data_IF_734571343535
#
_entry.id   IF_734571343535
#
_cell.length_a   1.000
_cell.length_b   1.000
_cell.length_c   1.000
_cell.angle_alpha   90.00
_cell.angle_beta   90.00
_cell.angle_gamma   90.00
#
_symmetry.space_group_name_H-M   'P 1'
#
loop_
_entity.id
_entity.type
_entity.pdbx_description
1 polymer ?
#
# COMPACT_ATOMS: atom_id res chain seq x y z
N UNK A 1 14.43 -4.65 2.65
CA UNK A 1 13.33 -5.20 2.27
C UNK A 1 13.25 -4.66 1.18
N UNK A 2 12.95 -5.27 0.65
CA UNK A 2 13.01 -5.05 -1.31
C UNK A 2 11.74 -5.32 -1.97
N UNK A 3 11.27 -4.20 -2.67
CA UNK A 3 9.93 -4.47 -3.20
C UNK A 3 9.81 -3.60 -4.71
N UNK A 4 9.31 -5.29 -5.31
CA UNK A 4 9.50 -4.16 -7.22
C UNK A 4 8.08 -4.25 -7.45
N UNK A 5 8.13 -3.09 -7.77
CA UNK A 5 7.23 -1.70 -8.36
C UNK A 5 7.02 -1.35 -9.44
N UNK A 6 5.81 -1.25 -9.92
CA UNK A 6 5.79 -0.57 -10.90
C UNK A 6 4.98 1.03 -10.59
N UNK A 7 5.52 2.24 -11.32
CA UNK A 7 4.83 3.73 -10.49
C UNK A 7 3.54 3.52 -10.91
N UNK A 8 2.93 2.79 -12.37
CA UNK A 8 1.99 3.54 -12.81
C UNK A 8 1.12 2.45 -12.56
N UNK A 9 1.07 1.53 -11.97
CA UNK A 9 -0.06 0.32 -11.04
C UNK A 9 -0.57 1.29 -9.57
N UNK A 10 -1.83 1.55 -9.58
CA UNK A 10 -2.37 2.16 -8.62
C UNK A 10 -2.36 1.67 -7.00
N UNK A 11 -2.13 0.39 -6.93
CA UNK A 11 -1.72 -0.25 -6.33
C UNK A 11 -0.38 -0.85 -5.56
N UNK A 12 0.59 -0.18 -6.51
CA UNK A 12 1.78 0.19 -5.76
C UNK A 12 1.91 1.13 -5.76
N UNK A 13 1.01 2.47 -5.53
CA UNK A 13 1.29 3.34 -5.24
C UNK A 13 0.66 3.05 -3.85
N UNK A 14 -0.69 2.22 -3.70
CA UNK A 14 -1.52 2.70 -2.33
C UNK A 14 -0.21 1.74 -1.07
N UNK A 15 0.23 0.58 -1.69
CA UNK A 15 1.22 -0.60 -1.00
C UNK A 15 2.32 0.17 -0.62
N UNK A 16 3.16 1.52 -1.55
CA UNK A 16 3.91 2.57 -1.54
C UNK A 16 4.05 3.48 -0.40
N UNK A 17 2.47 3.75 -0.35
CA UNK A 17 1.79 4.86 0.62
C UNK A 17 1.60 4.52 2.35
N UNK A 18 1.47 3.01 2.55
CA UNK A 18 0.96 2.17 3.15
C UNK A 18 2.75 2.10 4.27
N UNK A 19 3.35 1.73 3.02
CA UNK A 19 4.75 1.35 3.77
C UNK A 19 5.37 2.41 4.53
N UNK A 20 5.14 4.02 3.90
CA UNK A 20 5.80 5.40 4.11
C UNK A 20 5.21 5.50 5.24
N UNK A 21 3.89 5.24 5.33
CA UNK A 21 3.05 5.93 6.81
C UNK A 21 2.97 4.89 7.70
N UNK A 22 4.01 3.96 7.55
CA UNK A 22 4.42 3.01 8.89
C UNK A 22 4.85 2.82 9.75
N UNK A 23 6.58 3.93 8.70
CA UNK A 23 7.60 4.24 8.54
C UNK A 23 8.91 3.38 8.74
N UNK A 24 8.42 2.40 7.76
CA UNK A 24 9.74 1.20 7.40
C UNK A 24 10.45 1.23 6.20
N UNK A 25 11.65 1.02 6.58
CA UNK A 25 12.60 0.85 5.41
C UNK A 25 12.40 0.04 4.16
N UNK A 26 12.59 0.44 3.51
CA UNK A 26 12.53 -0.62 1.43
C UNK A 26 13.34 0.15 1.04
N UNK A 27 13.24 -0.71 -0.51
CA UNK A 27 14.19 -0.18 -1.50
C UNK A 27 13.46 -0.46 -2.65
N UNK A 28 12.95 0.26 -3.34
CA UNK A 28 12.29 0.19 -4.56
C UNK A 28 12.94 -0.10 -6.00
N UNK A 29 13.06 -1.25 -6.20
CA UNK A 29 13.24 -1.72 -7.69
C UNK A 29 12.31 -1.20 -8.67
N UNK A 30 12.32 -0.99 -9.61
CA UNK A 30 11.84 -0.78 -11.17
C UNK A 30 11.75 -1.92 -11.76
N UNK A 31 11.31 -3.47 -11.60
CA UNK A 31 11.77 -4.23 -12.66
C UNK A 31 11.34 -4.08 -13.76
N UNK A 32 10.78 -3.26 -14.27
CA UNK A 32 10.58 -3.55 -16.16
C UNK A 32 11.31 -2.62 -16.63
N UNK A 33 12.43 -1.66 -15.71
CA UNK A 33 13.58 -1.07 -16.54
C UNK A 33 14.77 -2.26 -15.93
N UNK A 34 14.81 -2.48 -14.67
CA UNK A 34 16.00 -2.82 -14.04
C UNK A 34 15.17 -4.74 -13.49
N UNK A 35 15.12 -5.45 -14.72
CA UNK A 35 14.46 -6.69 -14.73
C UNK A 35 15.07 -7.61 -13.34
N UNK A 36 14.70 -8.53 -12.46
CA UNK A 36 15.23 -9.49 -12.50
C UNK A 36 15.81 -10.89 -12.79
N UNK A 37 16.66 -11.10 -12.38
CA UNK A 37 17.51 -12.67 -12.83
C UNK A 37 16.60 -13.79 -12.92
N UNK A 38 17.01 -14.64 -13.54
CA UNK A 38 16.70 -16.20 -13.25
C UNK A 38 17.19 -16.53 -11.68
N UNK A 39 17.82 -16.42 -11.12
CA UNK A 39 18.42 -16.81 -9.80
C UNK A 39 17.71 -15.89 -8.96
N UNK A 40 17.55 -14.35 -9.28
CA UNK A 40 16.80 -13.63 -8.10
C UNK A 40 15.26 -14.10 -8.24
N UNK A 41 14.76 -14.58 -9.08
CA UNK A 41 13.41 -14.84 -9.33
C UNK A 41 13.27 -16.08 -8.87
N UNK A 42 13.96 -17.35 -9.01
CA UNK A 42 13.63 -18.07 -8.42
C UNK A 42 14.17 -18.21 -6.91
N UNK A 43 15.09 -17.55 -5.93
CA UNK A 43 14.84 -16.65 -4.55
C UNK A 43 13.59 -16.85 -4.27
N UNK A 44 13.20 -15.39 -4.71
CA UNK A 44 11.89 -14.65 -4.94
C UNK A 44 10.65 -16.07 -4.28
N UNK A 45 10.52 -16.71 -5.56
CA UNK A 45 9.90 -17.95 -5.81
C UNK A 45 9.83 -18.45 -4.41
N UNK A 46 10.98 -19.46 -4.47
CA UNK A 46 11.03 -19.86 -2.73
C UNK A 46 10.66 -19.15 -1.53
N UNK A 47 11.24 -17.72 -1.23
CA UNK A 47 10.51 -17.23 -0.50
C UNK A 47 9.33 -17.24 -0.54
N UNK A 48 8.61 -17.17 -1.62
CA UNK A 48 6.69 -17.14 -1.64
C UNK A 48 6.21 -17.97 -1.14
N UNK A 49 7.01 -19.47 -1.79
CA UNK A 49 6.55 -21.02 -1.77
C UNK A 49 5.74 -21.07 -2.72
N UNK A 50 5.66 -20.25 -3.77
CA UNK A 50 5.11 -20.26 -5.23
C UNK A 50 5.25 -20.73 -6.44
N UNK A 51 4.86 -21.51 -7.28
CA UNK A 51 5.56 -21.75 -8.84
C UNK A 51 5.44 -20.27 -9.51
N UNK A 52 6.23 -20.32 -10.75
CA UNK A 52 6.31 -19.24 -11.45
C UNK A 52 4.88 -18.44 -12.19
N UNK A 53 3.77 -19.92 -12.33
CA UNK A 53 2.72 -19.88 -13.22
C UNK A 53 1.85 -18.91 -12.48
N UNK A 54 1.98 -19.00 -10.74
CA UNK A 54 1.42 -18.44 -9.69
C UNK A 54 1.24 -16.92 -9.58
N UNK A 55 2.87 -16.55 -10.11
CA UNK A 55 3.14 -15.05 -9.96
C UNK A 55 2.77 -14.50 -11.56
N UNK A 56 2.44 -15.08 -12.07
CA UNK A 56 2.12 -14.85 -13.96
C UNK A 56 0.84 -14.22 -13.87
N UNK A 57 0.61 -13.05 -14.54
CA UNK A 57 -0.10 -11.95 -14.72
C UNK A 57 -0.97 -12.43 -16.38
N UNK A 58 -1.94 -13.40 -16.38
CA UNK A 58 -2.59 -13.60 -17.38
C UNK A 58 -3.90 -12.87 -18.12
N UNK A 59 -3.41 -11.43 -17.53
CA UNK A 59 -4.55 -10.93 -17.90
C UNK A 59 -3.54 -9.64 -19.07
N UNK A 60 -2.23 -9.94 -18.90
CA UNK A 60 -1.52 -9.16 -19.78
C UNK A 60 -1.76 -10.20 -21.08
N UNK A 61 -1.49 -8.99 -22.33
CA UNK A 61 -1.59 -9.30 -23.87
C UNK A 61 -0.80 -10.03 -24.25
N UNK A 62 0.64 -9.93 -23.80
CA UNK A 62 1.64 -10.28 -23.92
C UNK A 62 1.78 -12.26 -23.51
N UNK A 63 0.98 -12.24 -22.31
CA UNK A 63 0.14 -13.64 -22.06
C UNK A 63 -0.23 -14.63 -22.84
N UNK A 64 -1.06 -14.04 -23.69
CA UNK A 64 -1.37 -14.79 -25.24
C UNK A 64 -0.61 -14.60 -26.97
N UNK A 65 0.12 -14.08 -26.35
CA UNK A 65 1.01 -13.45 -27.84
C UNK A 65 1.84 -14.97 -27.87
N UNK A 66 2.56 -14.96 -25.92
CA UNK A 66 3.25 -15.81 -26.39
C UNK A 66 2.55 -17.41 -25.96
N UNK A 67 1.55 -17.17 -25.92
CA UNK A 67 0.90 -18.62 -25.82
C UNK A 67 0.96 -19.65 -24.71
N UNK A 68 1.33 -19.19 -23.38
CA UNK A 68 0.87 -19.51 -21.78
C UNK A 68 0.13 -20.17 -21.21
N UNK A 69 -1.64 -19.57 -22.15
CA UNK A 69 -2.75 -20.50 -21.45
C UNK A 69 -2.41 -21.61 -21.51
N UNK A 70 -1.70 -21.98 -22.70
CA UNK A 70 -1.95 -23.98 -22.72
C UNK A 70 -0.34 -24.46 -22.52
N UNK A 71 0.66 -23.67 -21.80
CA UNK A 71 2.10 -24.03 -21.70
C UNK A 71 1.70 -24.94 -20.11
N UNK A 72 2.89 -26.59 -20.22
CA UNK A 72 2.63 -27.08 -18.71
C UNK A 72 3.07 -26.38 -17.84
N UNK A 73 2.38 -26.60 -16.88
CA UNK A 73 2.73 -26.43 -15.58
C UNK A 73 3.20 -27.44 -13.97
N UNK A 74 3.89 -28.58 -14.65
CA UNK A 74 3.60 -29.83 -14.04
C UNK A 74 4.80 -30.26 -13.46
N UNK A 75 5.43 -30.17 -14.17
CA UNK A 75 7.25 -30.58 -13.88
C UNK A 75 8.07 -29.55 -13.39
N UNK A 76 9.35 -29.89 -12.94
CA UNK A 76 10.32 -28.84 -12.43
C UNK A 76 10.82 -28.15 -13.75
N UNK A 77 10.81 -29.06 -15.16
CA UNK A 77 11.11 -28.74 -16.32
C UNK A 77 10.13 -26.97 -16.77
N UNK A 78 9.04 -27.71 -16.48
CA UNK A 78 8.14 -26.67 -16.82
C UNK A 78 8.43 -25.47 -15.72
N UNK A 79 8.77 -25.36 -14.74
CA UNK A 79 9.08 -24.00 -13.45
C UNK A 79 10.29 -23.51 -14.63
N UNK A 80 11.15 -24.36 -14.42
CA UNK A 80 12.45 -23.49 -15.20
C UNK A 80 11.76 -22.69 -16.50
N UNK A 81 11.66 -23.52 -17.27
CA UNK A 81 10.68 -22.74 -18.96
C UNK A 81 10.06 -21.43 -18.55
N UNK A 82 9.03 -21.51 -17.55
CA UNK A 82 8.47 -20.18 -17.22
C UNK A 82 9.40 -18.92 -16.33
N UNK A 83 10.46 -19.68 -15.32
CA UNK A 83 11.56 -18.30 -14.65
C UNK A 83 12.03 -18.09 -16.16
N UNK A 84 12.56 -18.63 -17.32
CA UNK A 84 13.16 -18.18 -18.18
C UNK A 84 12.03 -16.48 -19.50
N UNK A 85 11.14 -17.00 -19.39
CA UNK A 85 9.95 -16.60 -19.83
C UNK A 85 9.66 -15.53 -19.05
N UNK A 86 9.61 -15.22 -17.62
CA UNK A 86 8.88 -14.40 -16.85
C UNK A 86 10.45 -13.66 -16.68
N UNK A 87 11.54 -13.97 -16.62
CA UNK A 87 12.45 -12.99 -16.37
C UNK A 87 13.03 -11.75 -17.53
N UNK A 88 12.98 -12.74 -18.93
CA UNK A 88 13.03 -12.12 -20.23
C UNK A 88 11.76 -11.01 -20.67
N UNK A 89 10.81 -11.47 -20.07
CA UNK A 89 8.88 -10.67 -19.90
C UNK A 89 8.31 -10.24 -18.61
N UNK A 90 9.65 -9.40 -17.83
CA UNK A 90 9.18 -8.97 -17.06
C UNK A 90 7.71 -8.41 -16.32
N UNK A 91 7.02 -8.00 -17.61
CA UNK A 91 5.56 -7.33 -17.59
C UNK A 91 4.70 -8.65 -17.39
N UNK A 92 4.85 -9.45 -17.56
CA UNK A 92 4.26 -10.83 -16.91
C UNK A 92 4.26 -11.09 -15.15
N UNK A 93 5.11 -10.52 -14.35
CA UNK A 93 5.30 -10.77 -13.25
C UNK A 93 3.80 -9.64 -12.49
N UNK A 94 3.36 -10.70 -11.58
CA UNK A 94 2.57 -10.08 -10.57
C UNK A 94 3.29 -8.73 -9.98
N UNK A 95 2.64 -7.58 -8.95
CA UNK A 95 2.84 -6.74 -8.69
C UNK A 95 2.27 -5.99 -7.41
N UNK A 96 2.60 -5.78 -6.63
CA UNK A 96 3.88 -5.35 -6.15
C UNK A 96 4.41 -6.65 -5.38
N UNK A 97 5.84 -7.25 -5.62
CA UNK A 97 6.15 -8.28 -4.81
C UNK A 97 7.23 -7.81 -4.11
N UNK A 98 7.43 -7.83 -2.60
CA UNK A 98 7.97 -7.43 -1.43
C UNK A 98 8.91 -8.84 -1.19
N UNK A 99 10.19 -8.36 -0.26
CA UNK A 99 11.02 -9.54 -0.46
C UNK A 99 11.60 -8.69 1.09
N UNK A 100 11.28 -9.77 2.24
CA UNK A 100 11.83 -9.24 3.48
C UNK A 100 13.16 -9.52 3.82
N UNK A 101 14.18 -9.47 4.40
CA UNK A 101 15.19 -9.54 4.53
C UNK A 101 15.58 -10.59 5.24
N UNK A 102 14.55 -10.99 6.14
CA UNK A 102 14.31 -12.53 6.88
C UNK A 102 13.76 -13.47 6.39
N UNK A 103 13.79 -13.34 4.76
CA UNK A 103 13.75 -14.67 3.92
C UNK A 103 11.97 -15.11 4.07
N UNK A 104 11.15 -13.76 4.12
CA UNK A 104 9.80 -13.89 4.11
C UNK A 104 9.39 -13.00 2.48
N UNK A 105 8.59 -13.56 1.78
CA UNK A 105 8.32 -12.37 0.80
C UNK A 105 6.57 -12.79 0.25
N UNK A 106 6.05 -11.88 -0.19
CA UNK A 106 4.36 -11.44 -0.44
C UNK A 106 4.33 -11.44 -1.53
N UNK A 107 3.06 -11.58 -2.42
CA UNK A 107 2.50 -10.78 -3.30
C UNK A 107 1.30 -9.91 -2.87
N UNK A 108 2.08 -8.33 -2.46
CA UNK A 108 1.04 -7.26 -1.67
C UNK A 108 -0.14 -6.66 -2.98
N UNK A 109 -1.12 -7.97 -2.85
CA UNK A 109 -2.12 -6.95 -3.81
C UNK A 109 -3.58 -6.65 -3.48
N UNK A 110 -3.34 -6.84 -1.86
CA UNK A 110 -4.52 -6.52 -0.78
C UNK A 110 -4.19 -5.94 0.82
N UNK A 111 -4.72 -5.09 1.25
CA UNK A 111 -4.68 -4.53 2.24
C UNK A 111 -4.28 -5.42 3.39
N UNK A 112 -4.72 -6.58 3.48
CA UNK A 112 -4.38 -7.75 4.49
C UNK A 112 -3.03 -8.07 4.41
N UNK A 113 -2.40 -8.43 3.27
CA UNK A 113 -1.16 -8.99 2.91
C UNK A 113 -0.48 -7.84 2.89
N UNK A 114 -0.54 -6.82 2.86
CA UNK A 114 0.66 -4.96 3.10
C UNK A 114 0.32 -5.03 4.56
N UNK A 115 -0.70 -5.37 5.81
CA UNK A 115 -0.55 -5.32 6.91
C UNK A 115 0.80 -6.77 7.83
N UNK A 116 0.28 -7.42 6.81
CA UNK A 116 1.25 -8.53 7.16
C UNK A 116 3.09 -8.00 6.68
N UNK A 117 3.28 -7.41 5.42
CA UNK A 117 3.97 -7.00 5.09
C UNK A 117 5.08 -5.59 6.16
N UNK A 118 3.73 -4.93 6.57
CA UNK A 118 4.40 -4.14 7.61
C UNK A 118 4.57 -4.82 9.31
N UNK A 119 3.84 -5.55 9.66
CA UNK A 119 4.26 -6.12 10.61
C UNK A 119 6.20 -7.04 10.89
N UNK A 120 5.49 -7.66 9.52
CA UNK A 120 6.86 -7.97 9.21
C UNK A 120 8.33 -7.51 9.36
N UNK A 121 8.32 -6.28 8.68
CA UNK A 121 9.00 -4.82 8.58
C UNK A 121 9.63 -4.25 10.07
N UNK A 122 8.46 -4.75 10.80
CA UNK A 122 8.42 -4.02 12.29
C UNK A 122 9.62 -4.61 12.97
N UNK A 123 8.67 -6.02 12.54
CA UNK A 123 9.49 -7.29 13.64
C UNK A 123 11.39 -7.62 13.19
N UNK A 124 11.30 -7.10 12.20
CA UNK A 124 12.68 -7.46 11.66
C UNK A 124 13.91 -6.29 11.95
N UNK A 125 13.28 -5.31 12.45
CA UNK A 125 13.83 -4.01 13.49
C UNK A 125 13.48 -3.95 14.58
N UNK A 126 13.15 -4.99 15.30
CA UNK A 126 13.19 -4.64 16.94
C UNK A 126 13.64 -5.81 17.61
N UNK A 127 15.21 -5.75 17.52
CA UNK A 127 15.67 -6.01 18.90
C UNK A 127 15.50 -5.22 19.82
N UNK A 128 14.42 -5.41 20.33
CA UNK A 128 13.88 -4.68 21.74
C UNK A 128 15.40 -4.99 22.77
N UNK A 129 16.32 -3.93 22.67
CA UNK A 129 17.10 -3.87 23.92
C UNK A 129 16.25 -3.36 25.18
N UNK A 130 16.38 -4.38 26.16
CA UNK A 130 15.51 -3.97 27.43
C UNK A 130 16.46 -3.08 28.23
N UNK A 131 17.95 -2.49 27.66
CA UNK A 131 18.37 -1.72 28.28
C UNK A 131 18.17 -0.26 27.60
N UNK A 132 17.35 0.02 26.72
CA UNK A 132 17.67 1.19 25.62
C UNK A 132 16.07 2.07 26.55
N UNK A 133 16.67 3.26 27.11
CA UNK A 133 16.01 4.50 27.32
C UNK A 133 14.83 4.60 26.20
N UNK A 134 14.87 4.59 25.06
CA UNK A 134 13.66 4.78 24.33
C UNK A 134 12.51 3.82 24.13
N UNK A 135 13.10 2.71 24.53
CA UNK A 135 12.17 2.01 24.75
C UNK A 135 11.08 1.79 26.05
N UNK A 136 11.67 2.74 26.68
CA UNK A 136 11.16 2.68 28.24
C UNK A 136 10.11 3.70 28.44
N UNK A 137 10.02 4.40 27.40
CA UNK A 137 8.51 5.72 27.14
C UNK A 137 8.53 5.95 25.81
N UNK A 138 8.25 5.01 24.97
CA UNK A 138 7.65 4.71 23.55
C UNK A 138 6.04 5.19 24.09
N UNK A 139 5.62 6.82 23.61
CA UNK A 139 4.51 6.90 23.89
C UNK A 139 3.35 6.45 23.27
N UNK A 140 2.47 5.85 23.70
CA UNK A 140 1.40 5.19 22.63
C UNK A 140 1.41 5.85 21.48
N UNK A 141 0.34 5.33 20.32
CA UNK A 141 -0.23 6.16 19.38
C UNK A 141 -0.54 7.33 20.04
N UNK A 142 -0.50 8.85 20.05
CA UNK A 142 -1.26 9.85 20.02
C UNK A 142 -2.21 10.10 18.94
N UNK A 143 -3.35 9.74 19.37
CA UNK A 143 -4.55 10.11 18.72
C UNK A 143 -4.39 11.46 18.43
N UNK A 144 -4.93 11.63 17.03
CA UNK A 144 -4.80 13.15 16.21
C UNK A 144 -5.26 13.29 16.73
N UNK A 145 -4.55 14.75 17.91
CA UNK A 145 -6.27 15.90 17.90
C UNK A 145 -7.20 16.32 17.17
N UNK A 146 -8.79 16.37 17.83
CA UNK A 146 -9.35 16.70 17.26
C UNK A 146 -9.72 18.07 17.07
N UNK A 147 -10.08 18.05 15.71
CA UNK A 147 -9.88 19.43 14.88
C UNK A 147 -10.85 20.48 16.05
N UNK A 148 -9.83 21.94 16.25
CA UNK A 148 -10.30 22.70 16.99
C UNK A 148 -11.60 22.58 16.80
N UNK A 149 -12.71 22.62 17.47
CA UNK A 149 -13.87 23.09 17.38
C UNK A 149 -14.60 24.60 17.75
N UNK A 150 -14.56 25.67 16.54
CA UNK A 150 -14.88 27.00 16.47
C UNK A 150 -16.16 27.50 17.77
N UNK A 151 -16.01 27.71 18.67
CA UNK A 151 -17.13 27.90 19.71
C UNK A 151 -17.53 29.14 19.14
N UNK A 152 -18.63 29.19 19.18
CA UNK A 152 -19.33 30.66 18.23
C UNK A 152 -19.55 31.11 20.05
N UNK A 153 -18.40 32.12 19.86
CA UNK A 153 -18.91 33.50 21.37
C UNK A 153 -19.95 33.46 21.37
N UNK A 154 -20.26 33.83 22.68
CA UNK A 154 -21.18 34.12 23.40
C UNK A 154 -21.70 35.62 23.30
N UNK A 155 -22.19 35.82 22.38
CA UNK A 155 -22.83 37.10 22.24
C UNK A 155 -23.66 38.02 23.87
N UNK A 156 -23.66 39.08 24.07
CA UNK A 156 -24.68 39.27 24.87
C UNK A 156 -25.84 40.08 24.85
N UNK A 157 -27.13 39.41 25.54
CA UNK A 157 -27.83 40.13 25.39
C UNK A 157 -27.68 41.35 25.73
N UNK A 158 -28.54 42.60 24.87
CA UNK A 158 -28.86 43.69 25.56
C UNK A 158 -30.39 44.11 24.95
N UNK A 159 -31.12 44.37 26.41
CA UNK A 159 -32.22 44.63 25.88
C UNK A 159 -32.38 45.80 25.43
N UNK A 160 -33.81 46.82 25.22
CA UNK A 160 -34.17 47.97 25.12
C UNK A 160 -35.40 47.53 24.24
N UNK A 161 -36.60 47.83 25.61
CA UNK A 161 -37.71 48.06 25.18
C UNK A 161 -37.86 49.44 24.30
N UNK A 162 -39.71 49.90 23.52
CA UNK A 162 -39.77 50.61 23.01
C UNK A 162 -41.21 50.09 22.32
N UNK A 163 -42.33 50.67 23.23
CA UNK A 163 -43.84 51.12 22.91
C UNK A 163 -43.70 51.31 21.78
N UNK A 164 -45.35 50.69 20.97
CA UNK A 164 -46.00 51.37 19.69
C UNK A 164 -46.74 52.34 20.15
N UNK A 165 -47.34 53.11 18.87
CA UNK A 165 -48.44 52.25 18.16
C UNK A 165 -49.01 52.67 16.94
N UNK A 166 -49.95 52.24 16.14
CA UNK A 166 -51.05 53.10 15.42
C UNK A 166 -50.87 52.81 13.81
N UNK A 167 -52.17 52.90 12.96
CA UNK A 167 -52.94 52.16 12.13
C UNK A 167 -53.01 53.10 10.56
N UNK A 168 -53.30 52.41 9.79
CA UNK A 168 -53.65 51.84 8.30
C UNK A 168 -53.19 53.23 7.47
N UNK A 169 -52.53 52.74 6.47
CA UNK A 169 -52.84 53.50 5.13
C UNK A 169 -52.72 52.83 3.72
N UNK A 170 -52.70 51.97 3.10
CA UNK A 170 -53.44 51.68 2.43
C UNK A 170 -52.55 51.75 0.44
N UNK A 171 -52.87 50.48 0.12
CA UNK A 171 -52.50 50.75 -1.39
C UNK A 171 -51.66 51.63 -2.23
N UNK A 172 -51.08 50.49 -2.67
CA UNK A 172 -50.30 50.68 -4.02
C UNK A 172 -48.99 50.21 -4.37
N UNK A 173 -48.80 48.89 -5.05
CA UNK A 173 -48.33 49.00 -6.14
C UNK A 173 -48.02 47.07 -6.37
N UNK A 174 -49.01 47.07 -7.30
CA UNK A 174 -49.37 46.23 -8.42
C UNK A 174 -48.23 44.71 -8.45
#
# INVERSE_FOLDING_TARGET
MEVWFNPACSRCRTARDELDRAGVGYTLRRYLDDPPSEDELRAALAALGLQPWDVTRTSEPLFRELGLSGAPRETRHDADAWVRVLAEHPRLLQRPIVLADDGRAWVARDGGTLTEVVAAARSGGQEMDPRDPATLYAEGPVAPEPPDDDRPESSPLRDSGGTGPGPDDLDRLL
#
